data_IF_997455334291
#
_entry.id   IF_997455334291
#
_cell.length_a   1.000
_cell.length_b   1.000
_cell.length_c   1.000
_cell.angle_alpha   90.00
_cell.angle_beta   90.00
_cell.angle_gamma   90.00
#
_symmetry.space_group_name_H-M   'P 1'
#
loop_
_entity.id
_entity.type
_entity.pdbx_description
1 polymer ?
#
# COMPACT_ATOMS: atom_id res chain seq x y z
N UNK A 1 -11.28 6.61 -18.42
CA UNK A 1 -11.03 5.59 -18.66
C UNK A 1 -11.00 3.94 -17.74
N UNK A 2 -11.94 3.51 -17.49
CA UNK A 2 -12.46 2.21 -16.78
C UNK A 2 -11.73 1.33 -17.44
N UNK A 3 -10.81 0.34 -16.61
CA UNK A 3 -9.56 -0.32 -16.99
C UNK A 3 -10.72 -1.89 -16.17
N UNK A 4 -10.75 -2.95 -16.71
CA UNK A 4 -11.43 -4.21 -15.84
C UNK A 4 -10.80 -5.52 -16.29
N UNK A 5 -10.33 -6.30 -15.22
CA UNK A 5 -9.81 -7.56 -15.38
C UNK A 5 -10.81 -8.30 -14.78
N UNK A 6 -10.84 -9.60 -15.58
CA UNK A 6 -11.72 -10.17 -15.44
C UNK A 6 -11.49 -12.02 -15.54
N UNK A 7 -11.34 -12.87 -14.71
CA UNK A 7 -10.66 -13.40 -14.53
C UNK A 7 -9.52 -14.11 -14.99
N UNK A 8 -8.63 -12.84 -14.78
CA UNK A 8 -7.29 -12.90 -15.28
C UNK A 8 -6.30 -13.85 -14.35
N UNK A 9 -5.35 -14.59 -15.13
CA UNK A 9 -4.61 -15.43 -14.21
C UNK A 9 -3.20 -15.71 -15.35
N UNK A 10 -2.00 -15.72 -14.68
CA UNK A 10 -1.08 -15.88 -15.36
C UNK A 10 0.16 -17.03 -14.63
N UNK A 11 0.20 -17.60 -15.99
CA UNK A 11 1.00 -18.98 -15.51
C UNK A 11 2.27 -18.48 -16.37
N UNK A 12 3.79 -19.20 -16.04
CA UNK A 12 5.12 -18.61 -16.42
C UNK A 12 5.91 -20.32 -16.13
N UNK A 13 6.18 -20.66 -17.13
CA UNK A 13 6.47 -22.24 -16.82
C UNK A 13 4.83 -22.69 -16.47
N UNK A 14 6.07 -23.73 -14.81
CA UNK A 14 4.67 -24.36 -14.41
C UNK A 14 4.81 -23.38 -13.12
N UNK A 15 5.20 -22.50 -12.89
CA UNK A 15 4.57 -21.54 -11.93
C UNK A 15 3.44 -20.80 -12.50
N UNK A 16 2.67 -20.47 -10.93
CA UNK A 16 0.97 -19.30 -11.35
C UNK A 16 2.40 -18.99 -10.46
N UNK A 17 2.21 -17.17 -11.57
CA UNK A 17 2.62 -15.82 -10.89
C UNK A 17 1.04 -14.94 -10.62
N UNK A 18 -0.08 -15.39 -11.22
CA UNK A 18 -1.29 -14.92 -10.45
C UNK A 18 -2.62 -15.72 -10.70
N UNK A 19 -3.12 -15.90 -9.98
CA UNK A 19 -4.19 -16.63 -9.69
C UNK A 19 -5.31 -15.53 -10.00
N UNK A 20 -6.49 -16.98 -10.54
CA UNK A 20 -7.67 -16.14 -11.08
C UNK A 20 -8.23 -15.03 -10.23
N UNK A 21 -8.74 -13.74 -10.77
CA UNK A 21 -8.47 -12.68 -9.81
C UNK A 21 -9.62 -11.71 -10.60
N UNK A 22 -10.56 -11.06 -10.47
CA UNK A 22 -11.44 -9.89 -11.10
C UNK A 22 -11.02 -8.41 -10.43
N UNK A 23 -10.84 -7.53 -10.96
CA UNK A 23 -10.40 -6.48 -10.14
C UNK A 23 -11.09 -5.49 -11.76
N UNK A 24 -11.96 -4.53 -11.05
CA UNK A 24 -12.78 -3.17 -11.98
C UNK A 24 -12.22 -1.98 -11.25
N UNK A 25 -11.22 -1.06 -12.19
CA UNK A 25 -10.81 0.22 -11.51
C UNK A 25 -11.80 1.11 -11.47
N UNK A 26 -12.00 2.00 -10.65
CA UNK A 26 -12.57 2.84 -10.89
C UNK A 26 -11.97 4.31 -11.49
N UNK A 27 -12.78 4.81 -12.23
CA UNK A 27 -12.37 5.80 -14.03
C UNK A 27 -12.31 7.23 -12.91
N UNK A 28 -10.50 7.81 -13.34
CA UNK A 28 -10.15 8.61 -12.74
C UNK A 28 -10.06 8.67 -10.64
N UNK A 29 -9.82 7.80 -10.48
CA UNK A 29 -9.36 7.44 -9.54
C UNK A 29 -8.06 7.28 -9.10
N UNK A 30 -7.68 7.24 -7.87
CA UNK A 30 -6.35 6.22 -7.61
C UNK A 30 -6.49 4.54 -6.85
N UNK A 31 -5.73 3.89 -7.35
CA UNK A 31 -6.09 2.81 -6.86
C UNK A 31 -4.41 2.03 -6.17
N UNK A 32 -4.60 1.83 -5.05
CA UNK A 32 -2.58 1.70 -4.83
C UNK A 32 -3.01 0.05 -4.68
N UNK A 33 -2.13 -0.96 -5.74
CA UNK A 33 -1.59 -2.38 -5.17
C UNK A 33 -0.87 -2.26 -3.99
N UNK A 34 -1.37 -2.61 -3.10
CA UNK A 34 -0.65 -3.19 -2.26
C UNK A 34 -0.46 -5.02 -1.56
N UNK A 35 1.15 -4.82 -1.47
CA UNK A 35 1.79 -5.83 -1.36
C UNK A 35 2.98 -6.30 -0.77
N UNK A 36 3.53 -7.13 -0.46
CA UNK A 36 4.92 -7.41 -0.27
C UNK A 36 5.04 -7.62 -1.50
N UNK A 37 7.18 -7.24 -1.41
CA UNK A 37 7.94 -8.22 -2.66
C UNK A 37 7.28 -9.51 -2.95
N UNK A 38 7.03 -9.34 -4.20
CA UNK A 38 7.00 -11.06 -5.28
C UNK A 38 4.87 -10.96 -5.19
N UNK A 39 4.20 -10.30 -4.31
CA UNK A 39 2.94 -10.19 -3.99
C UNK A 39 2.04 -10.09 -5.57
N UNK A 40 2.65 -9.90 -6.99
CA UNK A 40 2.06 -9.92 -7.94
C UNK A 40 1.88 -8.70 -8.44
N UNK A 41 2.17 -7.87 -7.68
CA UNK A 41 1.66 -6.57 -8.15
C UNK A 41 2.56 -5.74 -9.57
N UNK A 42 3.63 -5.63 -10.27
CA UNK A 42 4.42 -5.47 -11.42
C UNK A 42 4.03 -6.28 -12.34
N UNK A 43 3.18 -7.76 -12.24
CA UNK A 43 3.04 -8.56 -13.07
C UNK A 43 1.47 -8.01 -13.53
N UNK A 44 0.81 -7.76 -12.32
CA UNK A 44 -0.62 -6.94 -12.82
C UNK A 44 -0.51 -6.18 -13.63
N UNK A 45 0.26 -5.08 -12.84
CA UNK A 45 0.45 -3.72 -14.12
C UNK A 45 1.07 -4.26 -15.45
N UNK A 46 1.96 -5.08 -15.41
CA UNK A 46 2.56 -5.69 -16.88
C UNK A 46 1.01 -5.85 -17.99
N UNK A 47 0.22 -6.62 -17.16
CA UNK A 47 -1.00 -6.90 -17.92
C UNK A 47 -2.28 -5.80 -18.11
N UNK A 48 -2.29 -5.18 -17.11
CA UNK A 48 -3.01 -3.65 -17.66
C UNK A 48 -2.06 -3.13 -18.35
N UNK A 49 -1.05 -2.36 -18.72
CA UNK A 49 -0.32 -2.01 -19.37
C UNK A 49 -0.04 -2.27 -20.94
N UNK A 50 -0.44 -3.99 -21.21
CA UNK A 50 -0.30 -4.61 -22.05
C UNK A 50 1.01 -5.29 -23.00
N UNK A 51 1.68 -5.26 -21.76
CA UNK A 51 3.35 -5.84 -21.61
C UNK A 51 3.28 -7.05 -21.70
N UNK A 52 2.52 -7.69 -20.83
CA UNK A 52 2.32 -8.86 -20.95
C UNK A 52 1.04 -9.74 -21.27
N UNK A 53 0.82 -10.67 -21.98
CA UNK A 53 -0.97 -11.56 -22.25
C UNK A 53 -0.74 -12.02 -20.95
N UNK A 54 -2.49 -12.00 -20.19
CA UNK A 54 -2.51 -13.00 -19.24
C UNK A 54 -2.30 -14.84 -20.40
N UNK A 55 -2.85 -15.73 -18.94
CA UNK A 55 -2.42 -17.25 -19.72
C UNK A 55 -4.58 -17.12 -19.51
N UNK A 56 -4.91 -16.86 -19.07
CA UNK A 56 -6.69 -16.80 -19.12
C UNK A 56 -7.24 -15.28 -18.68
N UNK A 57 -8.23 -14.80 -18.76
CA UNK A 57 -9.60 -13.85 -19.11
C UNK A 57 -8.93 -13.12 -19.90
N UNK A 58 -9.10 -11.92 -19.36
CA UNK A 58 -9.53 -10.64 -20.49
C UNK A 58 -9.18 -9.34 -19.96
N UNK A 59 -9.14 -8.33 -20.51
CA UNK A 59 -8.76 -7.14 -19.95
C UNK A 59 -9.44 -6.43 -20.84
N UNK A 60 -10.36 -5.36 -20.39
CA UNK A 60 -11.41 -4.39 -20.79
C UNK A 60 -11.02 -3.24 -20.76
N UNK A 61 -11.10 -2.42 -21.56
CA UNK A 61 -11.29 -0.86 -21.48
C UNK A 61 -12.51 0.06 -21.95
N UNK A 62 -13.00 0.66 -21.24
CA UNK A 62 -14.41 1.23 -21.56
C UNK A 62 -15.42 0.19 -22.09
N UNK A 63 -14.91 -1.64 -21.72
CA UNK A 63 -15.76 -2.07 -21.94
C UNK A 63 -15.41 -2.83 -23.07
N UNK A 64 -14.45 -2.41 -24.27
CA UNK A 64 -13.79 -3.43 -25.31
C UNK A 64 -12.72 -4.38 -24.95
N UNK A 65 -12.75 -5.40 -25.43
CA UNK A 65 -11.85 -6.28 -24.83
C UNK A 65 -10.30 -6.03 -25.95
N UNK A 66 -9.23 -6.02 -24.69
CA UNK A 66 -8.33 -5.07 -25.25
C UNK A 66 -7.40 -6.52 -25.05
N UNK A 67 -7.10 -7.23 -24.47
CA UNK A 67 -6.71 -8.47 -24.09
C UNK A 67 -5.43 -8.94 -25.55
N UNK A 68 -4.47 -9.07 -25.32
CA UNK A 68 -3.35 -9.01 -26.45
C UNK A 68 -3.03 -7.98 -27.61
N UNK A 69 -3.82 -6.88 -27.06
CA UNK A 69 -3.69 -5.39 -28.32
C UNK A 69 -2.19 -5.06 -27.62
N UNK A 70 -1.13 -4.58 -28.93
CA UNK A 70 0.29 -4.08 -28.87
C UNK A 70 -0.07 -2.90 -27.72
N UNK A 71 1.19 -3.22 -27.07
CA UNK A 71 1.32 -1.73 -26.14
C UNK A 71 1.17 -0.65 -26.72
N UNK A 72 1.70 -0.42 -27.93
CA UNK A 72 1.54 0.93 -28.49
C UNK A 72 0.18 1.46 -28.89
N UNK A 73 -0.29 0.53 -29.31
CA UNK A 73 -1.97 0.56 -29.37
C UNK A 73 -3.36 1.14 -28.12
N UNK A 74 -2.14 0.78 -26.91
CA UNK A 74 -3.03 1.30 -26.04
C UNK A 74 -2.15 2.70 -25.28
N UNK A 75 -3.29 3.23 -24.77
CA UNK A 75 -2.96 4.87 -24.66
C UNK A 75 -2.33 4.74 -22.96
N UNK A 76 -1.47 4.17 -22.44
CA UNK A 76 -1.39 3.88 -21.40
C UNK A 76 -0.29 4.44 -20.51
N UNK A 77 0.55 5.22 -19.68
CA UNK A 77 1.66 5.26 -19.27
C UNK A 77 2.23 4.58 -18.41
N UNK A 78 3.62 3.90 -18.41
CA UNK A 78 3.66 3.26 -17.04
C UNK A 78 5.36 3.53 -16.70
N UNK A 79 5.45 3.62 -15.21
CA UNK A 79 6.50 4.28 -14.74
C UNK A 79 7.09 2.36 -14.13
N UNK A 80 8.33 2.18 -14.36
CA UNK A 80 8.59 0.93 -14.22
C UNK A 80 9.66 1.76 -12.71
N UNK A 81 9.64 0.04 -11.92
CA UNK A 81 10.61 0.51 -10.97
C UNK A 81 12.57 0.39 -11.00
N UNK A 82 12.75 0.22 -11.77
CA UNK A 82 13.70 0.76 -12.67
C UNK A 82 13.39 2.15 -13.60
N UNK A 83 14.30 3.16 -13.17
CA UNK A 83 13.95 4.07 -14.01
C UNK A 83 14.68 4.25 -15.57
N UNK A 84 13.77 4.08 -16.39
CA UNK A 84 13.96 3.42 -17.63
C UNK A 84 14.36 5.10 -18.06
N UNK A 85 15.00 5.33 -18.82
CA UNK A 85 15.45 6.74 -19.44
C UNK A 85 15.83 6.32 -20.98
N UNK A 86 15.56 7.61 -21.56
CA UNK A 86 16.70 7.69 -22.78
C UNK A 86 17.54 7.68 -22.97
N UNK A 87 18.83 7.10 -22.76
CA UNK A 87 20.19 7.47 -22.33
C UNK A 87 21.10 8.08 -23.48
N UNK A 88 20.88 8.67 -24.51
CA UNK A 88 21.28 8.99 -25.72
C UNK A 88 20.41 10.47 -25.47
N UNK A 89 19.54 10.85 -24.82
CA UNK A 89 18.87 12.20 -24.79
C UNK A 89 19.04 12.88 -23.37
N UNK A 90 18.90 14.10 -23.47
CA UNK A 90 19.04 15.31 -22.61
C UNK A 90 17.81 15.15 -21.72
N UNK A 91 17.46 15.18 -20.50
CA UNK A 91 16.55 15.20 -19.50
C UNK A 91 14.90 16.30 -20.47
N UNK A 92 15.30 17.63 -20.99
CA UNK A 92 14.22 18.09 -22.12
C UNK A 92 14.31 16.84 -23.18
N UNK A 93 14.42 16.77 -23.61
CA UNK A 93 14.70 15.71 -25.33
C UNK A 93 14.05 14.64 -24.59
N UNK A 94 14.07 13.75 -23.45
CA UNK A 94 13.59 12.82 -22.40
C UNK A 94 11.63 12.74 -22.27
N UNK A 95 11.55 14.54 -21.61
CA UNK A 95 10.41 14.81 -21.73
C UNK A 95 9.40 15.10 -22.76
N UNK A 96 10.38 15.77 -23.65
CA UNK A 96 9.51 16.10 -24.62
C UNK A 96 9.04 14.86 -25.98
N UNK A 97 9.64 13.79 -25.61
CA UNK A 97 9.43 12.52 -26.55
C UNK A 97 7.91 12.38 -27.35
N UNK A 98 7.20 12.13 -25.54
CA UNK A 98 6.00 11.92 -25.93
C UNK A 98 4.89 13.13 -26.75
N UNK A 99 5.15 13.92 -25.96
CA UNK A 99 4.65 15.47 -26.92
C UNK A 99 4.94 15.48 -28.42
N UNK A 100 6.14 15.54 -28.79
CA UNK A 100 6.15 15.06 -29.86
C UNK A 100 5.96 13.99 -30.89
N UNK A 101 5.96 13.07 -30.27
CA UNK A 101 5.35 11.73 -31.46
C UNK A 101 3.93 11.98 -31.43
N UNK A 102 2.88 12.82 -30.49
CA UNK A 102 1.48 13.51 -30.50
C UNK A 102 1.47 14.74 -31.29
N UNK A 103 2.42 15.41 -31.47
CA UNK A 103 2.41 16.57 -32.70
C UNK A 103 1.85 17.84 -31.84
N UNK A 104 2.28 17.82 -30.74
CA UNK A 104 2.09 18.60 -29.94
C UNK A 104 2.13 20.02 -30.19
N UNK A 105 1.99 20.93 -29.57
CA UNK A 105 2.23 22.41 -29.53
C UNK A 105 2.91 22.69 -28.80
N UNK A 106 4.07 23.72 -28.72
CA UNK A 106 4.21 24.45 -27.19
C UNK A 106 5.14 23.52 -26.13
N UNK A 107 5.66 22.60 -27.11
CA UNK A 107 6.64 21.61 -26.27
C UNK A 107 7.33 22.13 -25.53
N UNK A 108 8.13 23.35 -25.57
CA UNK A 108 9.30 23.26 -24.29
C UNK A 108 8.41 24.24 -23.36
N UNK A 109 7.32 24.81 -23.57
CA UNK A 109 6.79 25.63 -22.61
C UNK A 109 6.11 24.09 -21.07
N UNK A 110 5.77 23.03 -21.80
CA UNK A 110 5.07 21.86 -21.28
C UNK A 110 6.15 21.28 -20.45
N UNK A 111 7.73 20.95 -21.27
CA UNK A 111 8.54 20.46 -20.54
C UNK A 111 8.76 21.39 -19.76
N UNK A 112 9.09 23.03 -19.38
CA UNK A 112 9.29 23.50 -18.08
C UNK A 112 8.90 23.12 -17.06
N UNK A 113 7.36 23.91 -17.46
CA UNK A 113 6.42 23.38 -16.38
C UNK A 113 6.55 22.22 -15.78
N UNK A 114 6.34 21.29 -16.38
CA UNK A 114 6.64 19.61 -15.79
C UNK A 114 8.16 19.62 -15.15
N UNK A 115 8.96 19.86 -15.45
CA UNK A 115 10.55 20.08 -14.95
C UNK A 115 10.40 21.06 -13.48
N UNK A 116 9.71 21.75 -13.27
CA UNK A 116 9.46 22.84 -12.21
C UNK A 116 8.79 22.04 -11.15
N UNK A 117 8.03 21.55 -11.68
CA UNK A 117 7.00 20.98 -10.70
C UNK A 117 7.88 19.85 -10.48
N UNK A 118 8.63 18.91 -11.31
CA UNK A 118 9.24 18.08 -10.33
C UNK A 118 10.76 18.45 -10.05
N UNK A 119 11.11 19.27 -10.09
CA UNK A 119 12.25 20.21 -9.31
C UNK A 119 13.77 19.47 -10.57
N UNK A 120 13.70 19.62 -11.56
CA UNK A 120 14.53 18.92 -12.23
C UNK A 120 14.83 20.04 -13.60
N UNK A 121 14.06 20.58 -13.25
CA UNK A 121 14.43 21.98 -14.54
C UNK A 121 16.52 22.48 -14.82
N UNK A 122 16.62 23.18 -13.69
CA UNK A 122 17.98 22.53 -13.80
C UNK A 122 18.81 21.86 -13.98
N UNK A 123 18.58 20.22 -14.41
CA UNK A 123 19.33 19.52 -14.87
C UNK A 123 18.26 19.13 -17.25
N UNK A 124 18.44 20.23 -17.43
CA UNK A 124 17.46 19.88 -18.50
C UNK A 124 18.29 19.92 -19.81
N UNK A 125 19.26 20.03 -19.49
CA UNK A 125 20.50 20.23 -20.78
C UNK A 125 21.50 18.68 -20.39
N UNK A 126 21.24 18.12 -18.97
CA UNK A 126 22.04 17.14 -18.95
C UNK A 126 21.04 15.86 -19.48
N UNK A 127 22.44 14.49 -19.58
CA UNK A 127 21.79 13.17 -19.96
C UNK A 127 21.50 12.08 -18.70
N UNK A 128 20.61 11.26 -18.52
CA UNK A 128 20.49 10.42 -17.60
C UNK A 128 21.63 9.97 -17.15
N UNK A 129 22.41 9.53 -17.49
CA UNK A 129 23.85 9.11 -16.81
C UNK A 129 24.17 10.18 -15.53
N UNK A 130 24.29 11.67 -15.90
CA UNK A 130 24.82 12.32 -15.12
C UNK A 130 23.68 12.81 -13.71
N UNK A 131 22.58 12.42 -13.85
CA UNK A 131 22.09 12.46 -12.56
C UNK A 131 21.84 11.49 -11.64
N UNK A 132 21.72 11.74 -10.25
CA UNK A 132 21.28 10.73 -8.92
C UNK A 132 20.54 9.97 -9.57
N UNK A 133 19.99 8.72 -9.38
CA UNK A 133 18.80 7.59 -9.10
C UNK A 133 17.54 8.14 -8.93
N UNK A 134 17.77 9.23 -7.81
CA UNK A 134 16.13 9.87 -7.89
C UNK A 134 15.68 11.20 -8.40
N UNK A 135 16.88 11.58 -9.29
CA UNK A 135 16.64 13.00 -9.96
C UNK A 135 16.03 12.15 -11.83
N UNK A 136 17.13 10.64 -12.34
CA UNK A 136 16.53 9.99 -12.88
C UNK A 136 14.77 9.62 -13.25
N UNK A 137 14.43 8.91 -11.96
CA UNK A 137 13.16 8.57 -11.42
C UNK A 137 12.30 9.96 -11.75
N UNK A 138 12.87 11.34 -10.94
CA UNK A 138 11.31 12.55 -11.39
C UNK A 138 11.71 12.43 -13.61
N UNK A 139 12.51 12.34 -13.91
CA UNK A 139 13.04 12.52 -15.56
C UNK A 139 11.64 11.46 -15.69
N UNK A 140 11.72 10.16 -15.93
CA UNK A 140 10.93 9.09 -15.99
C UNK A 140 9.54 9.57 -15.71
N UNK A 141 8.70 10.26 -14.48
CA UNK A 141 7.57 10.36 -14.20
C UNK A 141 7.07 11.87 -15.18
N UNK A 142 8.00 12.72 -15.62
CA UNK A 142 8.06 13.88 -15.74
C UNK A 142 7.71 13.22 -17.36
N UNK A 143 7.89 12.32 -18.36
CA UNK A 143 8.05 11.67 -19.09
C UNK A 143 6.60 11.28 -19.25
N UNK A 144 6.02 10.22 -18.36
CA UNK A 144 4.61 9.54 -18.28
C UNK A 144 3.69 10.62 -18.22
N UNK A 145 4.25 11.91 -17.23
CA UNK A 145 2.77 12.69 -17.26
C UNK A 145 2.86 13.39 -18.40
N UNK A 146 4.04 13.95 -18.81
CA UNK A 146 4.40 14.51 -20.64
C UNK A 146 3.39 13.76 -21.36
N UNK A 147 3.12 12.16 -21.45
CA UNK A 147 2.31 11.47 -22.15
C UNK A 147 0.76 11.77 -22.01
N UNK A 148 0.29 12.38 -20.91
CA UNK A 148 -1.10 12.56 -20.54
C UNK A 148 -1.75 11.52 -20.89
N UNK A 149 -1.83 10.01 -20.54
CA UNK A 149 -2.02 9.29 -20.91
C UNK A 149 -3.69 8.65 -19.73
N UNK A 150 -4.84 8.28 -20.23
CA UNK A 150 -5.92 8.44 -19.15
C UNK A 150 -5.90 6.91 -18.15
N UNK A 151 -4.56 6.33 -18.59
CA UNK A 151 -4.21 5.61 -17.49
C UNK A 151 -2.56 5.31 -17.48
N UNK A 152 -2.39 5.52 -16.18
CA UNK A 152 -0.86 5.94 -15.55
C UNK A 152 -0.64 4.36 -14.56
N UNK A 153 0.18 4.07 -14.82
CA UNK A 153 0.63 2.99 -13.96
C UNK A 153 1.99 3.30 -13.34
N UNK A 154 2.13 3.40 -12.16
CA UNK A 154 3.42 3.88 -11.60
C UNK A 154 3.75 2.22 -10.48
N UNK A 155 4.84 2.02 -10.44
CA UNK A 155 5.45 0.84 -10.05
C UNK A 155 6.43 0.81 -8.90
N UNK A 156 6.45 1.45 -7.79
CA UNK A 156 7.50 1.44 -6.69
C UNK A 156 8.39 2.59 -7.00
N UNK A 157 7.36 3.65 -7.13
CA UNK A 157 8.08 4.87 -7.65
C UNK A 157 9.10 5.68 -6.52
N UNK A 158 8.93 5.13 -5.50
CA UNK A 158 9.65 5.98 -4.12
C UNK A 158 10.33 4.94 -3.70
N UNK A 159 10.96 3.91 -4.51
CA UNK A 159 11.96 3.37 -3.98
C UNK A 159 12.86 3.51 -4.39
N UNK A 160 14.22 3.64 -3.29
CA UNK A 160 15.57 4.62 -3.66
C UNK A 160 15.45 5.82 -3.62
N UNK A 161 14.80 6.73 -2.76
CA UNK A 161 14.45 7.91 -2.63
C UNK A 161 14.97 8.25 -1.49
N UNK A 162 15.71 9.38 -0.95
CA UNK A 162 15.73 9.52 0.80
C UNK A 162 14.59 10.08 1.23
N UNK A 163 14.15 10.19 2.64
CA UNK A 163 13.16 10.57 3.14
C UNK A 163 12.80 11.89 2.51
N UNK A 164 13.56 12.82 2.27
CA UNK A 164 13.14 14.47 2.21
C UNK A 164 12.61 14.41 0.72
N UNK A 165 12.86 13.98 -0.35
CA UNK A 165 12.39 13.54 -1.86
C UNK A 165 11.26 12.74 -1.99
N UNK A 166 11.19 11.82 -0.91
CA UNK A 166 10.21 11.27 -0.50
C UNK A 166 8.72 11.82 -0.52
N UNK A 167 8.94 12.50 0.32
CA UNK A 167 7.95 13.41 1.31
C UNK A 167 7.20 14.19 -0.10
N UNK A 168 8.63 15.15 -0.47
CA UNK A 168 8.40 15.96 -1.85
C UNK A 168 7.63 15.80 -3.33
N UNK A 169 8.66 14.20 -3.36
CA UNK A 169 7.41 13.68 -4.28
C UNK A 169 6.02 12.96 -4.40
N UNK A 170 5.61 12.53 -2.75
CA UNK A 170 4.46 12.15 -2.34
C UNK A 170 3.25 13.17 -2.51
N UNK A 171 3.92 14.55 -1.95
CA UNK A 171 2.80 15.65 -1.91
C UNK A 171 2.37 15.95 -3.40
N UNK A 172 3.65 15.98 -4.59
CA UNK A 172 3.36 16.36 -5.78
C UNK A 172 2.31 15.05 -6.75
N UNK A 173 2.53 14.01 -6.18
CA UNK A 173 2.17 12.66 -6.90
C UNK A 173 0.37 13.05 -6.41
N UNK A 174 0.17 13.32 -5.04
CA UNK A 174 -1.33 14.03 -4.23
C UNK A 174 -1.94 14.92 -5.21
N UNK A 175 -1.07 16.10 -5.24
CA UNK A 175 -1.78 17.14 -5.88
C UNK A 175 -2.36 16.61 -7.48
N UNK A 176 -1.45 15.80 -8.13
CA UNK A 176 -1.62 15.63 -9.33
C UNK A 176 -2.65 14.62 -9.56
N UNK A 177 -2.70 13.88 -8.76
CA UNK A 177 -4.07 13.02 -8.84
C UNK A 177 -5.24 13.24 -8.65
N UNK A 178 -5.59 15.03 -7.60
CA UNK A 178 -6.99 15.53 -7.34
C UNK A 178 -7.12 16.01 -8.39
N UNK A 179 -6.47 16.36 -9.39
CA UNK A 179 -7.20 16.87 -10.69
C UNK A 179 -7.88 16.04 -11.28
N UNK A 180 -7.90 14.25 -10.79
CA UNK A 180 -8.93 13.41 -11.39
C UNK A 180 -9.09 13.26 -13.07
N UNK A 181 -7.98 13.58 -13.65
CA UNK A 181 -7.83 13.60 -15.08
C UNK A 181 -7.14 12.00 -15.99
N UNK A 182 -7.04 11.62 -14.71
CA UNK A 182 -6.36 9.96 -15.38
C UNK A 182 -6.50 8.77 -13.92
N UNK A 183 -6.64 7.86 -14.55
CA UNK A 183 -6.58 6.63 -13.51
C UNK A 183 -5.45 6.31 -13.13
N UNK A 184 -5.35 6.26 -12.21
CA UNK A 184 -4.46 5.84 -11.58
C UNK A 184 -3.58 4.63 -11.07
N UNK A 185 -3.05 4.01 -11.17
CA UNK A 185 -2.33 2.55 -10.20
C UNK A 185 -1.19 2.98 -9.95
N UNK A 186 -1.41 3.05 -8.68
CA UNK A 186 0.27 2.87 -7.82
C UNK A 186 0.34 1.46 -7.14
N UNK A 187 1.76 0.82 -6.96
CA UNK A 187 2.33 -0.25 -6.75
C UNK A 187 3.08 0.20 -5.37
N UNK A 188 3.05 -0.55 -4.07
CA UNK A 188 3.32 -0.10 -2.66
C UNK A 188 4.23 -1.66 -2.00
N UNK A 189 4.61 -1.46 -1.66
CA UNK A 189 5.01 -2.38 0.19
C UNK A 189 4.48 -1.64 1.26
N UNK A 190 4.46 -0.27 1.06
CA UNK A 190 4.57 0.88 2.29
C UNK A 190 3.13 0.84 2.51
N UNK A 191 2.25 0.69 3.35
CA UNK A 191 0.92 0.53 3.32
C UNK A 191 0.62 2.26 3.92
N UNK A 192 1.83 3.08 4.81
CA UNK A 192 1.31 4.40 5.30
C UNK A 192 1.17 5.17 3.51
N UNK A 193 1.69 4.80 2.39
CA UNK A 193 1.41 5.00 1.11
C UNK A 193 -0.20 5.15 0.67
N UNK A 194 -0.63 4.30 0.95
CA UNK A 194 -1.94 3.41 0.58
C UNK A 194 -3.08 4.60 1.42
N UNK A 195 -2.64 4.70 2.15
CA UNK A 195 -3.32 5.46 3.30
C UNK A 195 -3.18 6.62 2.95
N UNK A 196 -2.32 7.57 2.68
CA UNK A 196 -1.79 8.96 2.16
C UNK A 196 -2.34 9.00 0.82
N UNK A 197 -2.17 8.26 0.03
CA UNK A 197 -3.01 8.63 -1.21
C UNK A 197 -4.32 8.24 -1.34
N UNK A 198 -4.75 7.61 -0.36
CA UNK A 198 -6.57 7.51 -0.55
C UNK A 198 -6.91 6.58 -1.54
N UNK A 199 -8.13 6.96 -1.94
CA UNK A 199 -8.76 6.67 -3.06
C UNK A 199 -9.47 4.90 -2.75
N UNK A 200 -8.68 4.33 -3.59
CA UNK A 200 -9.10 2.54 -3.38
C UNK A 200 -7.95 2.13 -2.93
N UNK A 201 -7.93 0.83 -2.38
CA UNK A 201 -6.71 -0.27 -2.18
C UNK A 201 -7.47 -1.68 -2.65
N UNK A 202 -6.36 -2.14 -3.62
CA UNK A 202 -6.30 -3.90 -4.18
C UNK A 202 -4.99 -4.28 -3.24
N UNK A 203 -5.13 -5.55 -2.21
CA UNK A 203 -4.04 -5.93 -1.53
C UNK A 203 -3.73 -6.89 -2.27
N UNK A 204 -3.18 -7.36 -2.53
CA UNK A 204 -2.03 -8.46 -3.16
C UNK A 204 -1.53 -9.51 -2.04
N UNK A 205 -1.54 -10.82 -2.31
CA UNK A 205 -0.37 -11.82 -1.52
C UNK A 205 -0.42 -13.37 -2.15
N UNK A 206 0.92 -13.21 -3.17
CA UNK A 206 1.56 -14.90 -3.06
C UNK A 206 0.15 -14.42 -4.74
N UNK A 207 0.45 -13.87 -5.40
CA UNK A 207 -0.54 -13.61 -6.56
C UNK A 207 -1.82 -13.69 -6.83
N UNK A 208 -2.33 -14.04 -5.15
CA UNK A 208 -3.72 -13.38 -4.96
C UNK A 208 -4.64 -12.10 -4.94
N UNK A 209 -5.90 -11.82 -5.28
CA UNK A 209 -6.29 -10.40 -4.93
C UNK A 209 -7.12 -10.97 -3.45
N UNK A 210 -6.65 -10.21 -2.17
CA UNK A 210 -7.54 -10.80 -1.52
C UNK A 210 -8.50 -10.01 -0.83
N UNK A 211 -8.05 -8.16 -1.28
CA UNK A 211 -9.16 -7.67 -1.09
C UNK A 211 -9.37 -6.32 -1.78
N UNK A 212 -10.51 -5.64 -2.12
CA UNK A 212 -10.65 -4.08 -3.43
C UNK A 212 -11.75 -3.94 -2.70
N UNK A 213 -11.27 -2.42 -2.34
CA UNK A 213 -12.32 -1.62 -1.76
C UNK A 213 -11.88 0.10 -1.71
N UNK A 214 -12.69 0.99 -1.47
CA UNK A 214 -11.87 1.92 -0.58
C UNK A 214 -10.85 1.81 0.41
N UNK A 215 -10.16 2.81 0.29
CA UNK A 215 -8.49 2.63 1.45
C UNK A 215 -8.94 2.24 2.88
N UNK A 216 -10.47 3.90 3.15
CA UNK A 216 -10.51 3.47 4.49
C UNK A 216 -10.96 2.63 5.50
N UNK A 217 -11.80 1.82 4.33
CA UNK A 217 -12.74 0.72 4.49
C UNK A 217 -11.81 -0.60 5.00
N UNK A 218 -10.93 -0.80 3.50
CA UNK A 218 -10.35 -1.86 3.56
C UNK A 218 -9.00 -2.12 4.64
N UNK A 219 -8.63 -1.14 4.87
CA UNK A 219 -7.64 -0.56 6.28
C UNK A 219 -8.76 -0.68 7.76
N UNK A 220 -10.22 -0.57 7.87
CA UNK A 220 -10.85 -0.59 8.84
C UNK A 220 -11.44 -2.14 9.21
N UNK A 221 -11.84 -2.67 8.11
CA UNK A 221 -12.59 -3.14 7.90
C UNK A 221 -11.95 -4.67 6.99
N UNK A 222 -10.40 -5.03 7.27
CA UNK A 222 -9.62 -5.91 6.49
C UNK A 222 -11.11 -7.19 6.49
N UNK A 223 -10.67 -7.85 5.12
CA UNK A 223 -11.68 -9.07 5.29
C UNK A 223 -11.18 -10.23 5.91
N UNK A 224 -9.49 -10.11 6.03
CA UNK A 224 -8.89 -11.50 6.51
C UNK A 224 -7.70 -10.68 7.29
N UNK A 225 -6.75 -11.86 7.80
CA UNK A 225 -5.60 -11.45 8.74
C UNK A 225 -4.83 -11.16 7.98
N UNK A 226 -4.38 -11.65 6.66
CA UNK A 226 -3.39 -11.27 5.91
C UNK A 226 -3.42 -9.83 5.06
N UNK A 227 -5.10 -9.42 5.04
CA UNK A 227 -5.22 -7.85 4.93
C UNK A 227 -5.15 -7.17 5.94
N UNK A 228 -5.42 -7.59 6.68
CA UNK A 228 -4.93 -6.61 8.03
C UNK A 228 -3.57 -6.72 8.20
N UNK A 229 -2.48 -7.62 8.25
CA UNK A 229 -0.97 -8.04 8.11
C UNK A 229 -0.40 -7.07 7.11
N UNK A 230 -0.85 -6.61 5.72
CA UNK A 230 -0.57 -6.18 4.53
C UNK A 230 -0.76 -4.45 5.29
N UNK A 231 -1.76 -4.07 5.93
CA UNK A 231 -1.96 -2.53 6.38
C UNK A 231 -1.33 -2.09 8.09
N UNK A 232 -0.16 -3.16 8.36
CA UNK A 232 0.24 -3.19 9.94
C UNK A 232 1.79 -2.86 9.38
N UNK A 233 2.11 -1.79 9.58
CA UNK A 233 4.05 -1.35 10.06
C UNK A 233 3.75 -0.58 11.11
N UNK A 234 4.37 -0.96 12.46
CA UNK A 234 4.79 -2.36 12.50
C UNK A 234 3.65 -3.27 12.25
N UNK A 235 4.48 -4.85 12.63
CA UNK A 235 3.21 -5.84 12.18
C UNK A 235 2.67 -5.49 13.29
N UNK A 236 1.09 -6.39 12.49
CA UNK A 236 -0.14 -6.56 13.52
C UNK A 236 0.44 -7.33 15.18
N UNK A 237 0.35 -7.14 16.03
CA UNK A 237 0.03 -8.07 17.40
C UNK A 237 -0.99 -8.94 17.21
N UNK A 238 -0.43 -10.13 17.08
CA UNK A 238 -1.31 -11.27 16.74
C UNK A 238 -1.81 -12.18 18.14
N UNK A 239 -2.52 -12.52 18.81
CA UNK A 239 -2.68 -13.43 20.24
C UNK A 239 -3.64 -13.98 19.80
N UNK A 240 -2.94 -15.62 20.28
CA UNK A 240 -4.34 -16.52 20.12
C UNK A 240 -5.16 -16.51 21.48
N UNK A 241 -6.59 -16.87 20.86
CA UNK A 241 -7.63 -16.65 21.35
C UNK A 241 -9.00 -17.60 21.79
N UNK A 242 -10.07 -17.49 22.24
CA UNK A 242 -11.04 -18.94 22.45
C UNK A 242 -12.06 -17.69 22.41
N UNK A 243 -13.60 -18.64 22.37
CA UNK A 243 -14.59 -17.58 22.41
C UNK A 243 -15.02 -17.89 23.88
N UNK A 244 -15.79 -16.69 24.60
CA UNK A 244 -16.41 -17.22 25.95
C UNK A 244 -17.23 -16.40 25.77
N UNK A 245 -17.97 -16.69 26.78
CA UNK A 245 -19.36 -16.21 26.77
C UNK A 245 -19.85 -14.79 27.33
N UNK A 246 -18.67 -13.97 27.24
CA UNK A 246 -19.03 -12.23 27.75
C UNK A 246 -17.97 -11.61 26.39
N UNK A 247 -17.26 -12.28 25.23
CA UNK A 247 -16.20 -11.85 24.49
C UNK A 247 -15.24 -13.01 24.07
N UNK A 248 -13.89 -12.51 24.56
CA UNK A 248 -12.81 -13.37 23.76
C UNK A 248 -11.62 -13.56 24.95
N UNK A 249 -11.50 -14.56 25.58
CA UNK A 249 -10.32 -15.00 25.84
C UNK A 249 -9.21 -14.79 25.48
N UNK A 250 -8.05 -14.56 25.89
CA UNK A 250 -6.80 -14.43 25.48
C UNK A 250 -5.93 -15.73 26.13
N UNK A 251 -5.33 -16.22 25.43
CA UNK A 251 -4.39 -17.38 26.19
C UNK A 251 -2.89 -17.06 27.01
N UNK A 252 -3.16 -17.37 28.39
CA UNK A 252 -2.52 -16.42 29.11
C UNK A 252 -2.59 -14.83 29.73
N UNK A 253 -4.03 -14.67 29.39
CA UNK A 253 -4.14 -13.01 29.47
C UNK A 253 -5.68 -12.62 30.01
N UNK A 254 -6.14 -11.40 30.00
CA UNK A 254 -7.30 -11.35 30.15
C UNK A 254 -8.58 -11.53 29.42
N UNK A 255 -9.91 -11.35 29.80
CA UNK A 255 -10.71 -11.52 29.27
C UNK A 255 -11.25 -10.04 28.76
N UNK A 256 -11.01 -10.24 27.36
CA UNK A 256 -11.60 -8.91 26.54
C UNK A 256 -13.40 -9.22 26.10
N UNK A 257 -13.95 -8.06 27.18
CA UNK A 257 -15.56 -8.30 26.59
C UNK A 257 -15.77 -7.59 25.69
N UNK A 258 -16.41 -8.14 24.49
CA UNK A 258 -16.54 -7.58 23.13
C UNK A 258 -17.30 -8.65 22.44
N UNK A 259 -18.26 -7.69 22.06
CA UNK A 259 -19.51 -8.68 21.42
C UNK A 259 -18.86 -9.22 20.01
N UNK A 260 -19.39 -10.47 19.80
CA UNK A 260 -19.00 -11.38 19.31
C UNK A 260 -20.29 -12.01 17.50
N UNK A 261 -20.01 -11.66 16.52
CA UNK A 261 -21.93 -12.52 15.95
C UNK A 261 -21.35 -13.95 16.60
N UNK A 262 -22.80 -14.31 16.59
CA UNK A 262 -23.31 -15.92 16.83
C UNK A 262 -22.05 -17.07 16.01
N UNK A 263 -22.20 -16.75 14.72
CA UNK A 263 -21.56 -17.63 13.92
C UNK A 263 -19.71 -17.68 14.24
N UNK A 264 -19.20 -16.85 15.03
CA UNK A 264 -17.95 -16.33 15.17
C UNK A 264 -17.71 -16.70 16.93
N UNK A 265 -18.45 -17.32 17.53
CA UNK A 265 -18.85 -17.00 19.21
C UNK A 265 -18.52 -18.50 19.53
N UNK A 266 -17.68 -19.20 18.45
CA UNK A 266 -17.17 -20.73 18.97
C UNK A 266 -15.61 -21.05 18.25
N UNK A 267 -14.54 -21.91 18.70
CA UNK A 267 -13.52 -22.12 18.40
C UNK A 267 -12.44 -21.12 18.81
N UNK A 268 -11.24 -21.47 18.07
CA UNK A 268 -10.50 -20.84 18.39
C UNK A 268 -9.94 -19.76 17.22
N UNK A 269 -9.73 -18.58 18.14
CA UNK A 269 -9.80 -17.24 17.37
C UNK A 269 -8.38 -16.96 17.65
N UNK A 270 -8.37 -15.75 16.55
CA UNK A 270 -6.75 -14.61 17.04
C UNK A 270 -7.33 -13.46 17.29
N UNK A 271 -6.70 -12.80 18.09
CA UNK A 271 -7.44 -11.09 18.29
C UNK A 271 -6.09 -10.37 17.54
N UNK A 272 -6.54 -9.40 16.93
CA UNK A 272 -5.52 -8.76 15.94
C UNK A 272 -5.05 -7.16 17.20
N UNK A 273 -4.15 -6.88 16.96
CA UNK A 273 -4.05 -5.43 17.98
C UNK A 273 -2.56 -4.64 17.33
N UNK A 274 -3.00 -3.40 16.33
CA UNK A 274 -2.29 -2.88 16.13
C UNK A 274 -1.51 -2.13 17.18
N UNK A 275 -0.13 -2.08 17.14
CA UNK A 275 1.12 -1.75 17.61
C UNK A 275 1.00 -0.40 18.32
N UNK A 276 -0.13 1.13 17.41
CA UNK A 276 -0.35 2.14 17.99
C UNK A 276 -1.57 2.05 18.63
N UNK A 277 -2.07 0.64 19.15
CA UNK A 277 -3.22 1.04 19.44
C UNK A 277 -2.75 0.60 21.41
N UNK A 278 -1.43 -0.29 21.64
CA UNK A 278 -1.20 -0.12 22.68
C UNK A 278 -0.55 1.26 23.54
N UNK A 279 -0.45 1.26 24.50
CA UNK A 279 0.06 2.56 25.75
C UNK A 279 0.56 2.00 26.91
N UNK A 280 1.07 2.60 27.59
CA UNK A 280 1.91 2.71 28.60
C UNK A 280 1.18 3.68 30.03
N UNK A 281 -0.06 4.10 30.03
CA UNK A 281 -0.62 4.91 30.40
C UNK A 281 -2.43 4.69 30.07
N UNK A 282 -2.76 3.78 31.39
CA UNK A 282 -4.19 3.35 31.59
C UNK A 282 -4.71 4.54 31.23
N UNK A 283 -5.92 3.52 30.65
CA UNK A 283 -7.29 4.56 30.49
C UNK A 283 -8.55 4.33 30.88
N UNK A 284 -9.39 4.75 31.38
CA UNK A 284 -10.77 4.29 31.96
C UNK A 284 -10.96 3.42 30.79
N UNK A 285 -11.51 1.90 31.36
CA UNK A 285 -11.83 0.70 30.23
C UNK A 285 -10.90 -0.23 29.90
N UNK A 286 -9.11 0.81 30.27
CA UNK A 286 -8.35 -0.44 29.78
C UNK A 286 -7.87 -1.60 30.36
N UNK A 287 -7.43 -3.14 29.76
CA UNK A 287 -7.43 -4.04 30.12
C UNK A 287 -5.37 -4.03 30.08
N UNK A 288 -4.71 -4.66 31.22
CA UNK A 288 -2.93 -4.26 31.54
C UNK A 288 -3.19 -5.72 31.28
N UNK A 289 -1.73 -5.92 30.31
CA UNK A 289 -0.58 -6.61 29.90
C UNK A 289 0.33 -6.48 30.45
N UNK A 290 0.90 -7.14 31.56
CA UNK A 290 2.08 -7.45 31.97
C UNK A 290 3.14 -7.61 31.57
N UNK A 291 4.73 -7.53 31.68
CA UNK A 291 5.58 -8.04 31.11
C UNK A 291 6.76 -7.00 30.99
N UNK A 292 8.37 -7.63 30.31
CA UNK A 292 9.31 -7.31 30.42
C UNK A 292 9.87 -6.62 29.07
N UNK A 293 10.67 -5.64 28.99
CA UNK A 293 11.20 -5.21 28.16
C UNK A 293 12.26 -5.86 27.34
N UNK A 294 12.02 -6.13 26.33
CA UNK A 294 13.16 -6.98 25.28
C UNK A 294 14.04 -5.94 24.19
N UNK A 295 13.24 -4.67 23.96
CA UNK A 295 13.99 -4.06 23.35
C UNK A 295 12.95 -2.68 22.95
N UNK A 296 13.51 -1.48 22.81
CA UNK A 296 13.25 0.07 23.20
C UNK A 296 14.39 0.61 21.65
N UNK A 297 13.25 1.19 20.55
CA UNK A 297 13.93 1.43 19.07
C UNK A 297 13.42 2.85 19.34
N UNK A 298 13.72 4.14 18.98
CA UNK A 298 13.92 5.27 18.68
C UNK A 298 13.78 5.80 17.11
N UNK A 299 12.49 5.54 16.59
CA UNK A 299 12.54 6.21 15.48
C UNK A 299 12.13 7.37 14.98
N UNK A 300 12.83 8.25 14.62
CA UNK A 300 12.18 9.81 14.34
C UNK A 300 11.41 10.29 15.72
N UNK A 301 9.92 10.31 15.41
CA UNK A 301 9.06 10.98 16.14
C UNK A 301 8.09 9.95 17.57
N UNK A 302 8.81 9.01 16.91
CA UNK A 302 7.78 7.37 17.72
C UNK A 302 8.86 6.83 18.28
N UNK A 303 8.27 6.18 19.44
CA UNK A 303 9.59 4.98 19.86
C UNK A 303 9.02 4.00 20.32
N UNK A 304 8.90 2.07 19.51
CA UNK A 304 9.03 1.22 19.75
C UNK A 304 9.52 0.20 20.66
N UNK A 305 8.15 -0.17 21.56
CA UNK A 305 9.30 -1.16 22.46
C UNK A 305 8.26 -2.54 22.25
N UNK A 306 9.14 -3.39 22.33
CA UNK A 306 8.80 -4.63 22.54
C UNK A 306 9.01 -5.51 23.97
N UNK A 307 7.66 -6.04 23.95
CA UNK A 307 7.75 -6.53 25.72
C UNK A 307 7.50 -8.47 25.39
N UNK A 308 8.48 -8.97 26.26
CA UNK A 308 7.71 -10.10 26.42
C UNK A 308 6.69 -10.32 27.75
N UNK A 309 5.14 -10.98 27.14
CA UNK A 309 4.37 -11.28 27.99
C UNK A 309 3.75 -12.67 28.19
N UNK A 310 2.82 -12.52 29.09
CA UNK A 310 2.28 -14.02 29.30
C UNK A 310 1.41 -14.13 28.00
N UNK A 311 0.95 -13.07 27.28
CA UNK A 311 0.28 -13.52 26.00
C UNK A 311 1.10 -13.74 24.62
N UNK A 312 2.28 -13.52 24.67
CA UNK A 312 3.00 -13.65 24.24
C UNK A 312 3.85 -12.28 23.64
N UNK A 313 4.86 -11.87 22.56
CA UNK A 313 5.49 -11.07 22.31
C UNK A 313 4.63 -9.84 21.66
N UNK A 314 4.99 -8.83 22.40
CA UNK A 314 4.05 -7.40 21.95
C UNK A 314 4.86 -6.41 21.53
N UNK A 315 4.54 -5.67 20.58
CA UNK A 315 5.01 -4.39 20.01
C UNK A 315 4.02 -3.30 20.17
N UNK A 316 4.80 -2.19 20.81
CA UNK A 316 4.10 -0.89 21.31
C UNK A 316 4.66 0.24 20.48
N UNK A 317 4.07 0.61 19.86
CA UNK A 317 4.29 2.25 19.30
C UNK A 317 3.83 3.41 19.89
N UNK A 318 4.69 3.91 20.67
CA UNK A 318 4.49 4.93 21.32
C UNK A 318 4.90 6.24 21.12
N UNK A 319 3.89 7.19 21.02
CA UNK A 319 4.14 8.91 20.17
C UNK A 319 5.28 9.49 21.33
N UNK A 320 6.37 10.12 20.58
CA UNK A 320 7.46 10.82 21.35
C UNK A 320 8.64 9.78 21.62
N UNK A 321 9.55 10.23 22.36
CA UNK A 321 10.63 9.71 22.78
C UNK A 321 10.67 9.06 24.22
N UNK A 322 10.80 7.65 24.02
CA UNK A 322 10.35 6.93 26.00
C UNK A 322 11.82 6.51 26.30
N UNK A 323 12.09 6.39 27.20
CA UNK A 323 13.36 5.83 27.60
C UNK A 323 12.61 4.59 28.65
N UNK A 324 13.51 3.27 27.74
CA UNK A 324 12.86 2.31 28.64
C UNK A 324 14.31 1.03 28.40
N UNK A 325 14.76 0.61 30.29
CA UNK A 325 15.68 -0.21 30.26
C UNK A 325 15.50 -1.84 30.13
N UNK A 326 16.30 -2.62 29.27
CA UNK A 326 16.17 -3.40 29.06
C UNK A 326 15.99 -5.00 30.46
N UNK A 327 15.17 -5.75 30.13
CA UNK A 327 14.65 -6.06 31.16
C UNK A 327 13.68 -5.76 31.99
N UNK A 328 13.94 -4.30 32.01
CA UNK A 328 12.66 -3.82 33.32
C UNK A 328 11.23 -3.80 33.10
N UNK A 329 10.49 -4.49 33.98
CA UNK A 329 8.94 -5.03 34.26
C UNK A 329 8.29 -3.59 33.86
N UNK A 330 7.23 -4.02 32.52
CA UNK A 330 6.46 -3.18 31.87
C UNK A 330 4.81 -3.33 31.83
N UNK A 331 4.23 -2.49 32.00
CA UNK A 331 2.62 -2.90 31.24
C UNK A 331 1.77 -1.72 30.41
N UNK A 332 1.62 -3.18 29.76
CA UNK A 332 1.04 -2.27 28.62
C UNK A 332 -0.71 -2.24 28.76
N UNK A 333 -1.42 -1.44 28.05
CA UNK A 333 -2.51 -0.96 28.32
C UNK A 333 -3.24 -1.56 27.08
N UNK A 334 -4.42 -1.97 26.82
CA UNK A 334 -5.37 -2.77 25.46
C UNK A 334 -6.83 -1.82 25.94
N UNK A 335 -7.45 -1.44 25.08
CA UNK A 335 -8.67 -0.78 24.86
C UNK A 335 -9.43 -2.33 24.37
N UNK A 336 -10.17 -2.98 25.01
CA UNK A 336 -11.26 -4.26 24.04
C UNK A 336 -11.64 -4.00 23.52
N UNK A 337 -12.03 -2.39 23.04
CA UNK A 337 -12.98 -2.16 21.76
C UNK A 337 -11.72 -1.81 20.50
N UNK A 338 -10.51 -1.51 20.54
CA UNK A 338 -9.74 -1.34 19.90
C UNK A 338 -9.11 -2.64 18.75
N UNK A 339 -9.84 -4.33 19.99
CA UNK A 339 -9.10 -5.17 18.82
C UNK A 339 -9.85 -5.32 17.75
N UNK A 340 -9.16 -6.25 17.15
CA UNK A 340 -9.69 -6.89 15.53
C UNK A 340 -10.12 -8.86 16.12
N UNK A 341 -11.07 -9.18 15.97
CA UNK A 341 -11.12 -10.72 15.77
C UNK A 341 -11.37 -11.39 14.89
N UNK A 342 -10.07 -12.34 14.44
CA UNK A 342 -10.16 -13.29 13.45
C UNK A 342 -10.97 -14.96 14.06
N UNK A 343 -11.57 -15.76 12.90
CA UNK A 343 -11.87 -16.66 13.21
C UNK A 343 -11.09 -17.68 12.54
N UNK A 344 -10.92 -19.06 12.65
CA UNK A 344 -10.24 -20.32 12.66
C UNK A 344 -9.64 -20.23 11.46
N UNK A 345 -10.34 -20.18 10.22
CA UNK A 345 -10.18 -19.32 8.53
C UNK A 345 -8.82 -18.42 8.74
N UNK A 346 -9.06 -17.26 9.30
CA UNK A 346 -8.49 -16.12 9.49
C UNK A 346 -9.29 -14.92 9.34
N UNK A 347 -11.09 -15.05 9.01
CA UNK A 347 -11.93 -14.43 8.14
C UNK A 347 -12.12 -13.35 9.50
N UNK A 348 -12.24 -12.07 9.22
CA UNK A 348 -12.82 -11.08 10.20
C UNK A 348 -14.03 -11.43 10.76
N UNK A 349 -13.99 -11.51 12.29
CA UNK A 349 -15.22 -11.88 13.01
C UNK A 349 -15.63 -10.67 13.76
N UNK A 350 -14.47 -9.08 14.01
CA UNK A 350 -14.94 -8.21 14.73
C UNK A 350 -13.64 -7.37 14.20
N UNK A 351 -14.41 -6.13 13.83
CA UNK A 351 -13.91 -4.83 13.32
C UNK A 351 -13.68 -4.10 14.98
N UNK A 352 -12.42 -3.60 15.32
CA UNK A 352 -12.61 -2.06 16.27
C UNK A 352 -13.39 -1.01 15.53
N UNK A 353 -14.32 -0.67 16.85
CA UNK A 353 -15.39 0.09 16.66
C UNK A 353 -14.58 1.72 16.17
N UNK A 354 -15.48 2.54 15.14
CA UNK A 354 -14.99 3.81 14.83
C UNK A 354 -15.20 4.84 15.68
N UNK A 355 -14.18 5.02 16.24
CA UNK A 355 -14.54 6.41 17.53
C UNK A 355 -14.81 7.60 16.33
N UNK A 356 -15.74 7.99 16.56
CA UNK A 356 -16.36 8.96 15.72
C UNK A 356 -15.56 10.38 16.23
N UNK A 357 -14.67 10.46 15.73
CA UNK A 357 -13.36 11.68 15.85
C UNK A 357 -14.55 12.83 16.04
N UNK A 358 -14.05 13.67 17.19
CA UNK A 358 -14.49 14.98 17.82
C UNK A 358 -13.67 16.27 16.31
#
# INVERSE_FOLDING_TARGET
MQLALENISKKVGAQTWLYDMDLALHSGAVTVLLGATQAGKTSLMRIMAGLDTPTAGRVLVDGADVTGMPVRERNVAMVYQQFINYPSMTVAANIASPLKLRGEKHIDARVRELAERLHIDMFLKRLPAELSGGQQQRVALARALAKGAPLMLLDEPQVNLDYKLREELREELSQLFAAGQSTVVYATTEPAEALLLGGYTAVLDEGRLLQYGPTAEVFHRPCSLDVARAFSDPPMNLLPAQAATSGVQLQGGPLLVVHLPAESATGALTVGLRASALRVQARPGDLAVHGTVELAEISGSDTFVHASTAVGSLVAQLTGVHHFELGAPLALYLDPQQVYVFGEGGQLARAPERRKGN
#
